data_IF_047618070978
#
_entry.id   IF_047618070978
#
_cell.length_a   1.000
_cell.length_b   1.000
_cell.length_c   1.000
_cell.angle_alpha   90.00
_cell.angle_beta   90.00
_cell.angle_gamma   90.00
#
_symmetry.space_group_name_H-M   'P 1'
#
loop_
_entity.id
_entity.type
_entity.pdbx_description
1 polymer ?
#
# COMPACT_ATOMS: atom_id res chain seq x y z
N UNK A 1 1.91 -19.13 -26.04
CA UNK A 1 1.97 -17.86 -25.49
C UNK A 1 0.32 -18.27 -25.11
N UNK A 2 -0.85 -19.42 -26.06
CA UNK A 2 -2.13 -20.15 -25.35
C UNK A 2 -1.96 -20.40 -24.32
N UNK A 3 -1.43 -21.36 -23.77
CA UNK A 3 -0.60 -22.32 -22.71
C UNK A 3 -0.70 -21.54 -21.38
N UNK A 4 -0.09 -20.26 -21.39
CA UNK A 4 -0.16 -19.37 -20.38
C UNK A 4 -1.46 -18.78 -19.98
N UNK A 5 -2.13 -18.69 -20.87
CA UNK A 5 -3.18 -17.55 -20.49
C UNK A 5 -4.23 -18.70 -20.02
N UNK A 6 -4.34 -20.15 -20.54
CA UNK A 6 -4.75 -20.89 -19.60
C UNK A 6 -4.47 -21.64 -18.30
N UNK A 7 -3.30 -21.36 -17.82
CA UNK A 7 -2.70 -22.02 -16.85
C UNK A 7 -3.44 -21.04 -15.69
N UNK A 8 -3.07 -19.60 -16.01
CA UNK A 8 -3.66 -18.72 -14.89
C UNK A 8 -4.88 -18.10 -14.72
N UNK A 9 -5.74 -18.68 -15.55
CA UNK A 9 -7.11 -18.46 -15.87
C UNK A 9 -7.87 -19.55 -14.84
N UNK A 10 -6.93 -21.07 -14.49
CA UNK A 10 -7.47 -21.71 -14.41
C UNK A 10 -7.26 -21.77 -12.15
N UNK A 11 -6.23 -20.83 -12.30
CA UNK A 11 -5.84 -20.43 -10.60
C UNK A 11 -6.88 -19.34 -10.36
N UNK A 12 -7.25 -18.45 -11.05
CA UNK A 12 -8.35 -17.25 -10.40
C UNK A 12 -10.25 -18.05 -10.32
N UNK A 13 -10.24 -18.58 -11.46
CA UNK A 13 -11.74 -18.88 -11.11
C UNK A 13 -12.15 -19.81 -10.09
N UNK A 14 -11.36 -20.52 -9.46
CA UNK A 14 -11.52 -21.64 -8.36
C UNK A 14 -11.67 -20.24 -6.86
N UNK A 15 -10.80 -19.36 -6.98
CA UNK A 15 -10.23 -18.65 -6.10
C UNK A 15 -12.13 -17.40 -6.35
N UNK A 16 -12.33 -17.07 -7.36
CA UNK A 16 -13.38 -16.32 -7.20
C UNK A 16 -14.90 -17.53 -6.51
N UNK A 17 -14.99 -18.73 -7.44
CA UNK A 17 -15.95 -19.74 -6.82
C UNK A 17 -15.94 -20.03 -5.19
N UNK A 18 -15.01 -19.96 -4.80
CA UNK A 18 -14.31 -20.66 -3.58
C UNK A 18 -15.42 -19.20 -2.30
N UNK A 19 -15.03 -18.21 -2.97
CA UNK A 19 -15.17 -17.33 -2.08
C UNK A 19 -17.11 -16.98 -2.28
N UNK A 20 -17.20 -17.03 -3.07
CA UNK A 20 -19.19 -16.74 -3.36
C UNK A 20 -19.50 -18.01 -2.85
N UNK A 21 -19.06 -18.82 -2.62
CA UNK A 21 -20.06 -20.08 -1.78
C UNK A 21 -19.55 -19.78 -1.03
N UNK A 22 -18.87 -19.03 0.28
CA UNK A 22 -18.53 -19.07 1.43
C UNK A 22 -19.19 -17.48 1.85
N UNK A 23 -20.30 -16.72 1.10
CA UNK A 23 -20.60 -15.74 1.06
C UNK A 23 -19.97 -14.70 1.22
N UNK A 24 -18.68 -14.66 0.91
CA UNK A 24 -17.82 -13.26 1.08
C UNK A 24 -17.63 -12.39 -0.19
N UNK A 25 -17.70 -11.76 -0.06
CA UNK A 25 -17.90 -10.59 -1.16
C UNK A 25 -16.58 -10.16 -1.69
N UNK A 26 -16.27 -10.48 -2.92
CA UNK A 26 -15.54 -10.31 -4.37
C UNK A 26 -15.84 -9.97 -5.16
N UNK A 27 -14.93 -9.18 -5.84
CA UNK A 27 -15.26 -8.40 -7.15
C UNK A 27 -13.98 -9.34 -8.25
N UNK A 28 -13.92 -9.67 -9.32
CA UNK A 28 -13.28 -9.84 -10.50
C UNK A 28 -12.88 -8.63 -11.02
N UNK A 29 -11.89 -8.85 -11.72
CA UNK A 29 -10.95 -7.42 -12.39
C UNK A 29 -11.57 -7.28 -13.63
N UNK A 30 -12.76 -8.11 -14.44
CA UNK A 30 -13.64 -7.37 -15.44
C UNK A 30 -14.50 -6.76 -14.90
N UNK A 31 -15.26 -7.36 -14.01
CA UNK A 31 -16.41 -6.44 -13.13
C UNK A 31 -15.76 -5.28 -12.70
N UNK A 32 -14.61 -5.05 -12.38
CA UNK A 32 -13.95 -3.98 -10.96
C UNK A 32 -13.68 -3.02 -12.17
N UNK A 33 -13.42 -3.28 -13.31
CA UNK A 33 -13.10 -2.80 -14.87
C UNK A 33 -14.08 -1.53 -15.15
N UNK A 34 -15.05 -2.55 -15.56
CA UNK A 34 -16.22 -1.99 -16.16
C UNK A 34 -16.78 -0.51 -14.85
N UNK A 35 -17.25 -1.38 -13.69
CA UNK A 35 -17.30 -0.49 -12.69
C UNK A 35 -16.44 0.91 -12.70
N UNK A 36 -15.60 0.43 -12.87
CA UNK A 36 -14.49 1.91 -12.31
C UNK A 36 -14.86 2.81 -14.08
N UNK A 37 -14.96 2.23 -14.70
CA UNK A 37 -15.13 2.76 -16.21
C UNK A 37 -16.57 3.54 -15.95
N UNK A 38 -17.38 3.00 -15.50
CA UNK A 38 -18.81 3.91 -14.98
C UNK A 38 -18.69 5.15 -13.77
N UNK A 39 -18.32 4.93 -12.81
CA UNK A 39 -17.60 6.43 -11.94
C UNK A 39 -16.77 6.84 -12.51
N UNK A 40 -15.65 6.81 -13.64
CA UNK A 40 -15.18 7.51 -14.71
C UNK A 40 -16.04 8.47 -15.02
N UNK A 41 -16.96 8.04 -15.94
CA UNK A 41 -17.58 8.82 -16.56
C UNK A 41 -18.63 9.96 -15.84
N UNK A 42 -19.23 9.06 -14.98
CA UNK A 42 -19.83 10.04 -13.27
C UNK A 42 -19.04 11.26 -13.36
N UNK A 43 -17.90 11.05 -12.38
CA UNK A 43 -16.97 11.95 -11.81
C UNK A 43 -16.54 12.95 -13.15
N UNK A 44 -16.02 12.79 -14.13
CA UNK A 44 -15.49 13.60 -15.59
C UNK A 44 -17.10 14.47 -15.71
N UNK A 45 -18.54 14.38 -16.09
CA UNK A 45 -20.21 14.68 -15.73
C UNK A 45 -19.99 15.73 -14.49
N UNK A 46 -19.56 15.66 -13.54
CA UNK A 46 -20.13 16.21 -12.04
C UNK A 46 -19.36 17.19 -11.99
N UNK A 47 -17.89 16.95 -11.72
CA UNK A 47 -16.38 17.44 -11.49
C UNK A 47 -15.69 18.38 -12.23
N UNK A 48 -15.89 17.32 -14.00
CA UNK A 48 -14.89 17.17 -14.87
C UNK A 48 -13.20 16.99 -14.46
N UNK A 49 -13.26 16.34 -14.37
CA UNK A 49 -12.08 15.30 -13.86
C UNK A 49 -11.90 14.29 -12.57
N UNK A 50 -11.18 13.28 -12.87
CA UNK A 50 -11.09 11.74 -12.33
C UNK A 50 -9.22 11.57 -11.99
N UNK A 51 -8.92 11.62 -10.64
CA UNK A 51 -7.41 11.79 -10.54
C UNK A 51 -7.14 9.78 -10.89
N UNK A 52 -6.27 9.68 -11.57
CA UNK A 52 -6.32 7.95 -12.03
C UNK A 52 -4.93 7.63 -12.47
N UNK A 53 -4.20 6.82 -11.16
CA UNK A 53 -3.14 6.31 -11.47
C UNK A 53 -3.32 5.26 -12.52
N UNK A 54 -2.90 5.29 -14.04
CA UNK A 54 -2.85 4.05 -14.90
C UNK A 54 -2.35 2.93 -14.43
N UNK A 55 -1.37 2.98 -13.95
CA UNK A 55 -0.46 1.90 -13.69
C UNK A 55 -1.17 1.18 -12.50
N UNK A 56 -2.14 1.58 -11.53
CA UNK A 56 -2.27 1.09 -10.34
C UNK A 56 -3.85 0.40 -10.63
N UNK A 57 -4.49 0.97 -12.00
CA UNK A 57 -6.09 0.44 -12.11
C UNK A 57 -6.05 -0.50 -13.15
N UNK A 58 -4.68 -0.26 -13.98
CA UNK A 58 -5.13 -1.74 -14.88
C UNK A 58 -4.82 -3.05 -14.06
N UNK A 59 -4.95 -4.05 -14.37
CA UNK A 59 -5.53 -5.34 -13.84
C UNK A 59 -3.79 -6.01 -14.44
N UNK A 60 -2.87 -6.87 -13.61
CA UNK A 60 -1.89 -6.59 -13.84
C UNK A 60 -1.81 -7.98 -14.81
N UNK A 61 -3.60 -8.42 -14.55
CA UNK A 61 -3.55 -9.72 -15.72
C UNK A 61 -4.37 -9.29 -16.80
N UNK A 62 -4.18 -9.37 -17.99
CA UNK A 62 -5.03 -9.25 -18.89
C UNK A 62 -5.53 -8.03 -19.31
N UNK A 63 -4.89 -7.34 -18.90
CA UNK A 63 -5.33 -5.56 -19.47
C UNK A 63 -5.35 -5.08 -20.39
N UNK A 64 -4.57 -5.32 -21.17
CA UNK A 64 -5.85 -5.23 -22.72
C UNK A 64 -6.66 -5.32 -23.19
N UNK A 65 -7.27 -6.58 -22.22
CA UNK A 65 -8.22 -7.13 -22.79
C UNK A 65 -9.89 -5.81 -21.80
N UNK A 66 -9.10 -5.31 -20.42
CA UNK A 66 -10.15 -4.76 -20.00
C UNK A 66 -9.86 -3.31 -20.36
N UNK A 67 -11.43 -2.09 -20.41
CA UNK A 67 -11.43 -1.18 -21.13
C UNK A 67 -10.66 0.38 -20.16
N UNK A 68 -10.31 -0.15 -19.18
CA UNK A 68 -9.35 1.00 -18.51
C UNK A 68 -8.10 0.82 -19.07
N UNK A 69 -7.31 -0.43 -20.17
CA UNK A 69 -6.07 -0.49 -20.53
C UNK A 69 -6.34 0.95 -21.58
N UNK A 70 -7.45 1.23 -22.34
CA UNK A 70 -7.65 2.19 -23.51
C UNK A 70 -7.74 3.43 -23.13
N UNK A 71 -8.25 3.56 -21.71
CA UNK A 71 -8.41 5.11 -21.47
C UNK A 71 -7.46 5.40 -20.71
N UNK A 72 -6.77 6.79 -21.80
CA UNK A 72 -6.22 7.97 -21.04
C UNK A 72 -6.71 8.43 -19.61
N UNK A 73 -5.71 8.56 -18.53
CA UNK A 73 -5.97 8.98 -17.63
C UNK A 73 -5.16 10.10 -16.95
N UNK A 74 -5.72 10.88 -16.52
CA UNK A 74 -4.50 11.95 -15.85
C UNK A 74 -4.86 11.94 -14.29
N UNK A 75 -3.19 11.86 -14.05
CA UNK A 75 -2.76 11.62 -12.58
C UNK A 75 -2.25 12.97 -11.93
N UNK A 76 -3.12 13.43 -11.07
CA UNK A 76 -2.68 14.71 -10.57
C UNK A 76 -3.68 14.46 -8.81
N UNK A 77 -2.80 15.08 -7.51
CA UNK A 77 -3.30 14.72 -6.37
C UNK A 77 -4.05 16.06 -6.05
N UNK A 78 -4.94 15.66 -5.50
CA UNK A 78 -6.65 16.56 -4.86
C UNK A 78 -6.33 15.84 -3.12
N UNK A 79 -6.63 17.43 -2.58
CA UNK A 79 -6.96 17.31 -1.07
C UNK A 79 -8.30 17.52 -0.73
N UNK A 80 -8.88 16.35 0.40
CA UNK A 80 -8.04 15.36 0.93
C UNK A 80 -7.46 14.20 0.31
N UNK A 81 -6.06 13.84 0.66
CA UNK A 81 -5.14 12.43 0.05
C UNK A 81 -4.81 11.82 1.10
N UNK A 82 -4.76 10.50 0.66
CA UNK A 82 -3.90 9.32 1.43
C UNK A 82 -2.29 9.42 1.06
N UNK A 83 -2.00 9.43 2.07
CA UNK A 83 -0.08 9.92 1.92
C UNK A 83 0.11 8.85 2.25
N UNK A 84 1.49 8.08 1.67
CA UNK A 84 2.43 7.09 2.20
C UNK A 84 3.00 7.41 3.74
N UNK A 85 2.79 6.91 4.59
CA UNK A 85 3.45 6.54 5.83
C UNK A 85 4.76 6.06 6.02
N UNK A 86 6.05 6.27 6.92
CA UNK A 86 6.90 5.66 7.11
C UNK A 86 6.68 4.00 8.20
N UNK A 87 7.14 3.33 7.87
CA UNK A 87 6.69 2.32 8.66
C UNK A 87 6.88 2.38 10.15
N UNK A 88 5.76 2.04 10.79
CA UNK A 88 5.96 2.31 12.69
C UNK A 88 6.90 2.23 12.92
N UNK A 89 8.10 1.00 12.86
CA UNK A 89 9.02 0.43 13.58
C UNK A 89 10.51 1.09 13.46
N UNK A 90 10.22 1.81 12.09
CA UNK A 90 11.62 2.86 12.19
C UNK A 90 11.54 3.72 12.80
N UNK A 91 10.53 4.35 13.11
CA UNK A 91 10.01 5.53 13.31
C UNK A 91 9.78 5.47 14.96
N UNK A 92 9.21 4.32 15.82
CA UNK A 92 8.77 4.25 16.80
C UNK A 92 10.04 3.89 18.02
N UNK A 93 9.90 5.13 18.97
CA UNK A 93 11.09 4.92 20.05
C UNK A 93 10.54 3.87 20.80
N UNK A 94 11.27 2.65 20.84
CA UNK A 94 10.73 1.87 22.40
C UNK A 94 11.05 2.37 23.64
N UNK A 95 10.05 2.20 24.68
CA UNK A 95 9.79 2.27 25.83
C UNK A 95 11.61 2.18 26.44
N UNK A 96 11.88 1.00 26.38
CA UNK A 96 13.48 0.14 26.89
C UNK A 96 14.50 0.89 26.37
N UNK A 97 14.61 1.61 25.41
CA UNK A 97 15.98 2.11 24.56
C UNK A 97 15.80 3.71 25.09
N UNK A 98 14.28 4.17 25.28
CA UNK A 98 14.79 5.93 25.78
C UNK A 98 14.92 5.82 27.39
N UNK A 99 15.22 4.52 27.88
CA UNK A 99 15.96 4.34 29.44
C UNK A 99 17.27 4.10 29.16
N UNK A 100 17.55 3.12 28.07
CA UNK A 100 19.47 3.35 28.08
C UNK A 100 19.48 4.85 27.69
N UNK A 101 18.78 5.27 26.77
CA UNK A 101 19.45 6.59 26.25
C UNK A 101 19.77 7.77 27.60
N UNK A 102 18.89 7.30 28.52
CA UNK A 102 19.03 8.09 29.55
C UNK A 102 20.27 8.04 30.63
N UNK A 103 20.48 6.47 30.70
CA UNK A 103 21.88 5.61 31.12
C UNK A 103 22.87 6.21 30.64
N UNK A 104 23.05 6.23 29.34
CA UNK A 104 24.29 7.37 28.48
C UNK A 104 24.63 8.33 28.76
N UNK A 105 23.78 9.13 28.92
CA UNK A 105 24.22 10.39 29.29
C UNK A 105 24.45 11.10 30.92
N UNK A 106 24.42 10.18 31.60
CA UNK A 106 25.00 9.70 33.13
C UNK A 106 25.78 8.83 32.78
N UNK A 107 27.21 9.00 32.22
CA UNK A 107 28.56 8.25 32.34
C UNK A 107 28.86 8.60 33.99
N UNK A 108 29.05 7.67 35.26
CA UNK A 108 29.26 7.37 35.94
C UNK A 108 30.50 8.42 36.48
N UNK A 109 30.48 9.31 37.29
CA UNK A 109 31.99 10.37 37.26
C UNK A 109 32.51 9.18 38.29
N UNK A 110 33.96 8.95 37.81
CA UNK A 110 34.87 8.09 38.34
C UNK A 110 35.03 8.76 39.37
N UNK A 111 34.82 8.50 40.65
CA UNK A 111 35.33 8.82 42.31
C UNK A 111 36.37 8.29 42.10
N UNK A 112 37.65 9.04 42.17
CA UNK A 112 39.04 8.70 42.46
C UNK A 112 38.62 8.27 44.08
N UNK A 113 39.07 7.59 44.60
CA UNK A 113 39.54 7.38 45.75
C UNK A 113 40.11 8.28 46.53
N UNK A 114 40.37 8.75 47.80
CA UNK A 114 41.30 9.67 48.69
C UNK A 114 42.77 9.30 47.86
N UNK A 115 43.04 8.05 47.87
CA UNK A 115 43.87 7.45 47.81
C UNK A 115 44.88 7.27 46.89
N UNK A 116 43.93 7.47 45.78
CA UNK A 116 44.51 7.67 44.34
C UNK A 116 45.22 8.85 44.05
N UNK A 117 44.80 10.33 44.62
CA UNK A 117 45.24 11.62 44.90
C UNK A 117 46.37 11.81 45.44
N UNK A 118 47.26 11.24 46.17
CA UNK A 118 48.12 11.86 47.07
C UNK A 118 49.83 10.86 46.46
N UNK A 119 50.35 11.07 45.76
CA UNK A 119 51.90 10.99 45.66
C UNK A 119 52.41 11.91 45.86
#
# INVERSE_FOLDING_TARGET
MIMYFSFFISFIIPITIIDQSHHVTISDHHTAAESFMKHFENEQRLRNGCPADWVWIVPPMSGSVTPVYHQEMLNYVLKPSYDYMVEPWKTHVWKKDREKCKQQGERPKRKFGFRDIAR
#
